data_IF_282383762400
#
_entry.id   IF_282383762400
#
_cell.length_a   1.000
_cell.length_b   1.000
_cell.length_c   1.000
_cell.angle_alpha   90.00
_cell.angle_beta   90.00
_cell.angle_gamma   90.00
#
_symmetry.space_group_name_H-M   'P 1'
#
loop_
_entity.id
_entity.type
_entity.pdbx_description
1 polymer ?
#
# COMPACT_ATOMS: atom_id res chain seq x y z
N UNK A 1 30.98 4.86 -32.76
CA UNK A 1 29.66 6.09 -32.60
C UNK A 1 28.94 5.46 -33.57
N UNK A 2 27.78 5.16 -32.46
CA UNK A 2 26.25 3.89 -33.15
C UNK A 2 25.57 5.32 -33.53
N UNK A 3 25.61 5.75 -34.61
CA UNK A 3 24.81 7.33 -34.88
C UNK A 3 23.12 6.92 -34.88
N UNK A 4 22.76 7.31 -33.82
CA UNK A 4 21.45 7.47 -33.42
C UNK A 4 21.00 7.95 -34.58
N UNK A 5 19.34 7.40 -35.19
CA UNK A 5 18.95 8.25 -35.68
C UNK A 5 18.77 9.60 -35.40
N UNK A 6 18.19 10.42 -36.27
CA UNK A 6 17.62 11.86 -36.05
C UNK A 6 16.79 11.90 -34.62
N UNK A 7 15.26 10.95 -34.75
CA UNK A 7 14.37 10.66 -34.09
C UNK A 7 14.80 10.29 -32.35
N UNK A 8 15.75 9.63 -31.92
CA UNK A 8 15.70 9.32 -30.69
C UNK A 8 17.06 10.21 -30.01
N UNK A 9 17.66 11.51 -30.67
CA UNK A 9 18.73 12.27 -29.84
C UNK A 9 18.07 12.67 -28.41
N UNK A 10 18.77 12.43 -27.64
CA UNK A 10 18.45 12.71 -25.86
C UNK A 10 17.20 11.75 -25.59
N UNK A 11 16.97 11.04 -26.07
CA UNK A 11 15.86 9.77 -25.88
C UNK A 11 16.16 8.17 -25.12
N UNK A 12 15.81 7.58 -24.66
CA UNK A 12 16.15 6.17 -24.28
C UNK A 12 15.13 5.26 -24.25
N UNK A 13 15.21 4.34 -25.17
CA UNK A 13 14.19 2.83 -25.37
C UNK A 13 14.20 2.60 -24.25
N UNK A 14 13.33 2.47 -22.77
CA UNK A 14 13.24 1.19 -22.24
C UNK A 14 12.21 -0.20 -22.52
N UNK A 15 12.34 -1.39 -22.55
CA UNK A 15 12.17 -2.28 -22.74
C UNK A 15 12.14 -3.47 -21.73
N UNK A 16 11.08 -3.77 -21.04
CA UNK A 16 10.55 -4.18 -20.08
C UNK A 16 9.95 -5.77 -20.97
N UNK A 17 11.26 -6.91 -20.86
CA UNK A 17 11.10 -8.21 -21.16
C UNK A 17 10.21 -9.25 -19.68
N UNK A 18 10.55 -8.72 -18.52
CA UNK A 18 10.14 -9.93 -17.53
C UNK A 18 8.63 -10.78 -17.82
N UNK A 19 8.11 -10.32 -18.32
CA UNK A 19 6.94 -10.66 -18.45
C UNK A 19 6.85 -11.71 -20.12
N UNK A 20 7.65 -11.53 -20.91
CA UNK A 20 7.88 -12.41 -22.32
C UNK A 20 7.90 -13.33 -21.62
N UNK A 21 9.58 -14.01 -20.56
CA UNK A 21 9.86 -15.13 -20.51
C UNK A 21 9.30 -15.80 -19.58
N UNK A 22 9.15 -17.40 -20.78
CA UNK A 22 8.23 -18.35 -20.01
C UNK A 22 9.02 -18.51 -18.77
N UNK A 23 7.78 -19.19 -17.52
CA UNK A 23 8.45 -19.89 -16.59
C UNK A 23 8.86 -21.47 -16.79
N UNK A 24 10.37 -21.64 -16.73
CA UNK A 24 10.57 -23.36 -17.30
C UNK A 24 10.47 -24.07 -15.89
N UNK A 25 10.99 -23.28 -14.49
CA UNK A 25 11.13 -23.57 -13.07
C UNK A 25 10.39 -22.62 -11.80
N UNK A 26 10.43 -22.54 -10.89
CA UNK A 26 10.21 -21.49 -10.08
C UNK A 26 11.60 -20.07 -10.03
N UNK A 27 12.26 -20.90 -10.48
CA UNK A 27 13.97 -20.52 -10.49
C UNK A 27 14.48 -20.02 -11.73
N UNK A 28 13.99 -20.45 -12.71
CA UNK A 28 14.34 -20.68 -14.24
C UNK A 28 13.32 -19.71 -15.77
N UNK A 29 13.51 -18.71 -15.69
CA UNK A 29 12.85 -17.90 -16.66
C UNK A 29 13.79 -17.81 -18.05
N UNK A 30 12.74 -18.11 -19.13
CA UNK A 30 13.58 -18.56 -20.52
C UNK A 30 12.81 -17.53 -21.39
N UNK A 31 12.94 -17.24 -22.89
CA UNK A 31 12.15 -16.34 -23.45
C UNK A 31 12.08 -17.45 -24.78
N UNK A 32 10.76 -17.11 -25.06
CA UNK A 32 10.49 -17.87 -26.53
C UNK A 32 11.15 -17.43 -27.85
N UNK A 33 11.38 -17.96 -29.19
CA UNK A 33 11.48 -17.77 -30.34
C UNK A 33 10.84 -16.38 -30.63
N UNK A 34 9.48 -16.20 -30.28
CA UNK A 34 8.73 -15.56 -30.74
C UNK A 34 8.87 -13.89 -29.80
N UNK A 35 9.32 -14.29 -28.35
CA UNK A 35 9.52 -13.41 -27.81
C UNK A 35 10.80 -12.52 -27.66
N UNK A 36 11.81 -13.41 -28.47
CA UNK A 36 12.99 -12.88 -28.62
C UNK A 36 13.10 -12.06 -30.00
N UNK A 37 12.28 -12.44 -31.06
CA UNK A 37 12.02 -11.76 -32.55
C UNK A 37 11.26 -10.22 -31.91
N UNK A 38 9.87 -10.52 -31.47
CA UNK A 38 9.39 -8.87 -31.25
C UNK A 38 10.80 -8.64 -30.50
N UNK A 39 11.15 -8.21 -29.17
CA UNK A 39 12.10 -7.64 -28.24
C UNK A 39 13.13 -7.20 -29.28
N UNK A 40 13.64 -8.14 -30.53
CA UNK A 40 14.59 -7.49 -31.05
C UNK A 40 14.02 -6.87 -32.67
N UNK A 41 12.60 -6.93 -32.72
CA UNK A 41 11.78 -5.88 -33.38
C UNK A 41 11.78 -4.52 -33.02
N UNK A 42 11.79 -4.33 -31.33
CA UNK A 42 11.14 -3.36 -30.79
C UNK A 42 12.37 -2.76 -31.08
N UNK A 43 13.82 -3.23 -30.71
CA UNK A 43 14.82 -2.88 -30.25
C UNK A 43 15.58 -1.64 -31.58
N UNK A 44 15.37 -2.71 -33.25
CA UNK A 44 15.99 -2.40 -34.06
C UNK A 44 15.07 -1.26 -34.67
N UNK A 45 13.29 -0.91 -34.49
CA UNK A 45 12.31 -0.37 -35.58
C UNK A 45 12.39 0.94 -34.37
N UNK A 46 12.72 0.80 -32.90
CA UNK A 46 12.64 1.65 -31.78
C UNK A 46 11.00 1.97 -32.06
N UNK A 47 10.16 0.49 -31.58
CA UNK A 47 8.78 0.89 -31.65
C UNK A 47 8.69 1.03 -30.03
N UNK A 48 7.52 2.04 -29.68
CA UNK A 48 6.81 2.20 -28.72
C UNK A 48 5.44 0.62 -28.71
N UNK A 49 5.48 -0.24 -27.51
CA UNK A 49 4.77 -1.02 -27.65
C UNK A 49 3.95 -1.18 -25.86
N UNK A 50 2.79 -0.59 -26.09
CA UNK A 50 2.10 -0.72 -24.75
C UNK A 50 2.46 -1.90 -23.25
N UNK A 51 2.95 -1.47 -22.32
CA UNK A 51 3.22 -2.86 -21.39
C UNK A 51 4.25 -2.85 -22.02
N UNK A 52 5.08 -3.07 -22.93
CA UNK A 52 6.55 -3.09 -23.16
C UNK A 52 7.19 -2.40 -23.57
N UNK A 53 7.28 -1.80 -24.26
CA UNK A 53 8.09 -0.88 -24.79
C UNK A 53 7.77 1.05 -24.40
N UNK A 54 8.52 1.54 -23.91
CA UNK A 54 9.18 3.16 -23.83
C UNK A 54 9.99 3.98 -24.16
N UNK A 55 9.80 5.40 -25.28
CA UNK A 55 10.50 6.02 -25.07
C UNK A 55 10.20 7.26 -24.59
N UNK A 56 11.00 7.56 -23.58
CA UNK A 56 11.59 8.93 -22.33
C UNK A 56 12.22 9.48 -22.69
N UNK A 57 12.43 10.76 -22.96
CA UNK A 57 13.27 11.78 -23.00
C UNK A 57 14.07 11.70 -22.07
N UNK A 58 15.41 12.21 -21.66
CA UNK A 58 16.23 12.21 -21.28
C UNK A 58 16.14 12.98 -19.62
N UNK A 59 15.42 14.35 -19.74
CA UNK A 59 14.89 15.06 -18.79
C UNK A 59 13.56 14.59 -17.87
N UNK A 60 13.05 13.59 -18.38
CA UNK A 60 12.25 13.18 -17.29
C UNK A 60 12.58 11.94 -17.04
N UNK A 61 13.65 11.52 -16.70
CA UNK A 61 14.49 10.12 -15.96
C UNK A 61 14.35 11.09 -14.77
N UNK A 62 13.77 10.02 -13.68
CA UNK A 62 13.06 10.40 -12.48
C UNK A 62 14.57 10.12 -12.21
N UNK A 63 15.63 10.99 -11.25
CA UNK A 63 17.04 10.60 -10.46
C UNK A 63 17.94 10.04 -11.52
N UNK A 64 18.12 9.48 -12.77
CA UNK A 64 18.40 8.80 -13.59
C UNK A 64 18.95 7.32 -13.46
N UNK A 65 17.68 7.00 -12.61
CA UNK A 65 17.20 5.38 -12.72
C UNK A 65 17.05 4.76 -13.93
N UNK A 66 17.47 3.81 -14.35
CA UNK A 66 17.54 3.28 -15.70
C UNK A 66 16.72 2.03 -15.28
N UNK A 67 15.68 1.75 -14.77
CA UNK A 67 15.20 0.43 -14.66
C UNK A 67 13.87 0.39 -15.47
N UNK A 68 13.64 -0.45 -16.13
CA UNK A 68 12.52 -0.19 -17.37
C UNK A 68 11.78 -0.67 -16.57
N UNK A 69 11.59 -1.35 -15.42
CA UNK A 69 9.83 -1.62 -14.54
C UNK A 69 9.50 -0.46 -14.28
N UNK A 70 10.25 0.43 -14.13
CA UNK A 70 9.97 2.07 -13.94
C UNK A 70 9.20 2.72 -14.54
N UNK A 71 9.85 2.58 -15.91
CA UNK A 71 8.91 3.15 -17.28
C UNK A 71 7.97 2.78 -17.97
N UNK A 72 8.19 1.64 -18.04
CA UNK A 72 7.32 0.56 -18.51
C UNK A 72 6.37 -0.12 -17.65
N UNK A 73 5.76 0.33 -17.05
CA UNK A 73 4.55 -0.29 -15.65
C UNK A 73 3.65 -0.96 -16.76
N UNK A 74 3.74 -1.86 -16.03
CA UNK A 74 2.45 -3.09 -16.06
C UNK A 74 0.87 -2.64 -16.19
N UNK A 75 -0.03 -2.28 -17.00
CA UNK A 75 -1.46 -1.79 -16.99
C UNK A 75 -2.02 -2.77 -15.71
N UNK A 76 -1.21 -3.86 -15.16
CA UNK A 76 -1.80 -4.45 -14.47
C UNK A 76 -1.39 -4.70 -12.73
N UNK A 77 -2.54 -4.97 -11.95
CA UNK A 77 -1.67 -4.85 -10.10
C UNK A 77 -2.66 -6.30 -10.21
N UNK A 78 -1.83 -7.02 -9.21
CA UNK A 78 -2.54 -8.20 -8.73
C UNK A 78 -3.35 -7.66 -7.16
N UNK A 79 -4.44 -7.63 -6.90
CA UNK A 79 -4.86 -7.43 -5.13
C UNK A 79 -5.53 -8.66 -4.61
N UNK A 80 -5.25 -8.88 -3.70
CA UNK A 80 -6.29 -9.59 -2.25
C UNK A 80 -7.53 -9.74 -2.64
N UNK A 81 -8.65 -8.83 -2.77
CA UNK A 81 -9.36 -8.69 -2.79
C UNK A 81 -10.14 -8.89 -4.18
N UNK A 82 -9.52 -8.47 -5.50
CA UNK A 82 -10.22 -8.34 -6.74
C UNK A 82 -9.54 -9.46 -7.87
N UNK A 83 -8.35 -10.16 -7.36
CA UNK A 83 -7.86 -10.45 -8.45
C UNK A 83 -6.67 -10.14 -8.93
N UNK A 84 -6.40 -10.19 -10.47
CA UNK A 84 -5.65 -9.57 -11.51
C UNK A 84 -6.58 -8.20 -11.74
N UNK A 85 -6.32 -7.30 -11.64
CA UNK A 85 -6.96 -5.72 -12.00
C UNK A 85 -6.43 -4.96 -13.36
N UNK A 86 -6.68 -4.91 -13.94
CA UNK A 86 -6.22 -4.15 -15.54
C UNK A 86 -6.79 -2.90 -15.15
N UNK A 87 -5.51 -1.72 -14.92
CA UNK A 87 -5.54 -0.35 -14.68
C UNK A 87 -5.28 0.07 -16.28
N UNK A 88 -6.24 1.33 -16.94
CA UNK A 88 -6.57 2.08 -18.09
C UNK A 88 -5.60 3.08 -17.81
N UNK A 89 -4.70 3.06 -18.32
CA UNK A 89 -3.90 4.36 -18.04
C UNK A 89 -4.34 5.56 -18.81
N UNK A 90 -4.84 5.48 -19.49
CA UNK A 90 -5.72 6.47 -20.57
C UNK A 90 -6.79 7.48 -19.42
N UNK A 91 -7.66 6.50 -19.21
CA UNK A 91 -7.89 6.58 -18.39
C UNK A 91 -7.96 7.71 -16.88
N UNK A 92 -7.11 7.36 -16.13
CA UNK A 92 -6.54 8.01 -14.91
C UNK A 92 -5.74 9.47 -15.82
N UNK A 93 -5.08 9.54 -16.97
CA UNK A 93 -4.80 10.70 -17.24
C UNK A 93 -5.71 11.74 -17.69
N UNK A 94 -6.92 11.24 -17.69
CA UNK A 94 -8.61 11.76 -17.98
C UNK A 94 -8.75 12.40 -16.72
N UNK A 95 -8.93 12.14 -15.53
CA UNK A 95 -9.27 11.89 -14.41
C UNK A 95 -9.57 13.50 -14.28
N UNK A 96 -10.59 14.37 -13.74
CA UNK A 96 -10.35 15.58 -13.52
C UNK A 96 -10.41 16.05 -11.67
N UNK A 97 -9.83 17.16 -11.24
CA UNK A 97 -9.86 17.26 -10.14
C UNK A 97 -8.74 16.30 -9.23
N UNK A 98 -7.88 15.92 -9.21
CA UNK A 98 -6.97 15.55 -9.08
C UNK A 98 -5.63 16.62 -8.31
N UNK A 99 -4.66 16.36 -6.90
CA UNK A 99 -3.98 16.87 -5.84
C UNK A 99 -2.92 16.02 -6.14
N UNK A 100 -1.89 16.59 -6.12
CA UNK A 100 -0.31 15.91 -5.16
C UNK A 100 -0.98 15.26 -3.62
N UNK A 101 -0.75 14.42 -3.51
CA UNK A 101 -0.56 14.05 -2.31
C UNK A 101 -0.04 14.93 -1.35
N UNK A 102 0.94 15.27 -1.92
CA UNK A 102 2.08 16.04 -0.23
C UNK A 102 0.92 17.89 -0.36
N UNK A 103 -0.13 18.17 -1.39
CA UNK A 103 -0.69 19.34 -0.95
C UNK A 103 -2.15 19.25 -0.23
N UNK A 104 -2.61 17.97 -0.07
CA UNK A 104 -3.85 17.64 0.56
C UNK A 104 -3.45 17.42 2.39
N UNK A 105 -2.37 17.59 2.42
CA UNK A 105 -1.97 17.15 3.90
C UNK A 105 -0.28 17.37 4.13
N UNK A 106 0.13 17.32 5.24
CA UNK A 106 1.41 17.42 5.98
C UNK A 106 2.01 15.90 6.68
N UNK A 107 2.86 15.79 5.89
CA UNK A 107 3.85 14.36 5.90
C UNK A 107 4.95 14.23 7.35
N UNK A 108 5.23 14.01 8.10
CA UNK A 108 5.62 13.19 9.29
C UNK A 108 6.61 11.86 9.23
N UNK A 109 7.70 11.43 10.01
CA UNK A 109 8.40 10.32 9.98
C UNK A 109 7.99 10.19 11.07
N UNK A 110 8.27 8.45 11.64
CA UNK A 110 8.24 8.06 12.72
C UNK A 110 9.54 7.97 13.64
N UNK A 111 9.45 7.80 14.67
CA UNK A 111 10.29 7.76 15.74
C UNK A 111 11.59 6.14 15.64
N UNK A 112 12.99 6.31 15.63
CA UNK A 112 13.43 5.40 15.58
C UNK A 112 13.57 4.68 16.78
N UNK A 113 12.82 3.14 17.21
CA UNK A 113 12.88 2.53 18.18
C UNK A 113 13.72 1.89 18.82
N UNK A 114 15.11 1.78 18.20
CA UNK A 114 16.43 1.56 18.34
C UNK A 114 17.19 2.83 19.46
N UNK A 115 16.30 3.81 19.57
CA UNK A 115 17.18 4.81 20.55
C UNK A 115 15.95 5.08 22.01
N UNK A 116 15.38 4.25 22.03
CA UNK A 116 14.37 4.38 23.34
C UNK A 116 15.05 3.00 24.25
N UNK A 117 14.44 3.25 25.26
CA UNK A 117 14.80 2.22 26.33
C UNK A 117 13.89 1.57 26.00
N UNK A 118 14.45 -0.08 26.39
CA UNK A 118 13.08 -1.60 26.26
C UNK A 118 11.99 -1.37 26.88
N UNK A 119 10.86 -2.10 26.88
CA UNK A 119 9.77 -2.04 26.50
C UNK A 119 9.61 -1.85 28.34
N UNK A 120 9.02 -0.43 28.74
CA UNK A 120 8.48 -0.92 30.15
C UNK A 120 6.86 -0.20 30.01
N UNK A 121 6.35 -1.30 31.07
CA UNK A 121 4.83 -1.32 31.20
C UNK A 121 4.56 0.28 31.97
N UNK A 122 5.24 0.83 33.00
CA UNK A 122 5.02 2.66 33.69
C UNK A 122 5.74 3.34 32.53
N UNK A 123 5.78 2.78 30.65
CA UNK A 123 6.18 3.98 30.14
C UNK A 123 4.90 5.56 29.88
N UNK A 124 5.45 6.27 29.51
CA UNK A 124 4.16 7.47 29.53
C UNK A 124 3.95 7.36 27.82
N UNK A 125 5.04 6.74 26.83
CA UNK A 125 4.59 6.59 25.52
C UNK A 125 4.19 5.15 25.11
N UNK A 126 2.76 5.11 23.76
CA UNK A 126 2.99 3.97 23.27
C UNK A 126 3.76 3.85 22.10
N UNK A 127 4.57 3.19 21.24
CA UNK A 127 4.57 3.22 19.93
C UNK A 127 4.39 2.46 18.79
N UNK A 128 3.75 2.94 17.98
CA UNK A 128 2.70 1.96 16.45
C UNK A 128 4.07 1.11 16.16
N UNK A 129 3.80 -0.07 16.39
CA UNK A 129 4.95 -0.82 14.99
C UNK A 129 3.98 -1.54 14.16
N UNK A 130 4.94 -2.58 13.16
CA UNK A 130 3.85 -2.95 12.00
C UNK A 130 3.09 -3.67 12.79
N UNK A 131 3.35 -4.84 13.48
CA UNK A 131 2.54 -5.63 14.32
C UNK A 131 1.21 -5.59 14.63
N UNK A 132 1.09 -4.03 15.01
CA UNK A 132 0.21 -3.43 16.00
C UNK A 132 -1.28 -2.72 15.02
N UNK A 133 -0.78 -3.10 13.26
CA UNK A 133 -1.68 -2.61 12.50
C UNK A 133 -2.32 -3.80 11.83
N UNK A 134 -3.26 -4.29 11.36
CA UNK A 134 -3.75 -5.74 10.93
C UNK A 134 -5.00 -5.04 10.59
N UNK A 135 -4.60 -5.61 9.10
CA UNK A 135 -6.25 -5.28 8.26
C UNK A 135 -6.70 -3.90 7.61
N UNK A 136 -6.11 -2.67 8.54
CA UNK A 136 -6.05 -1.57 8.04
C UNK A 136 -6.72 -1.22 9.55
N UNK A 137 -6.72 -1.76 10.47
CA UNK A 137 -6.94 -1.14 12.29
C UNK A 137 -6.18 -1.32 13.08
N UNK A 138 -5.82 -0.55 13.82
CA UNK A 138 -4.89 -0.25 14.58
C UNK A 138 -5.06 -1.19 16.40
N UNK A 139 -4.37 -2.22 16.38
CA UNK A 139 -4.74 -2.92 17.79
C UNK A 139 -4.17 -2.47 19.18
N UNK A 140 -4.81 -1.69 20.23
CA UNK A 140 -4.36 -0.88 21.07
C UNK A 140 -4.01 -1.81 21.91
N UNK A 141 -4.56 -2.93 22.31
CA UNK A 141 -4.08 -3.99 22.86
C UNK A 141 -2.99 -4.73 22.84
N UNK A 142 -2.25 -4.41 21.87
CA UNK A 142 -0.57 -4.90 21.54
C UNK A 142 0.51 -3.75 21.59
N UNK A 143 -0.13 -2.92 21.81
CA UNK A 143 0.71 -1.49 21.21
C UNK A 143 1.45 -1.64 22.74
N UNK A 144 3.04 -1.82 22.66
CA UNK A 144 3.93 -1.77 23.97
C UNK A 144 4.35 -0.62 24.05
N UNK A 145 4.58 0.09 25.51
CA UNK A 145 4.61 1.03 26.13
C UNK A 145 6.29 1.28 26.53
N UNK A 146 6.95 2.18 26.09
CA UNK A 146 8.38 2.83 26.54
C UNK A 146 8.18 4.37 27.34
N UNK A 147 9.58 4.36 28.11
CA UNK A 147 9.86 5.54 28.90
C UNK A 147 10.65 6.18 27.54
N UNK A 148 10.41 7.19 27.13
CA UNK A 148 11.17 8.22 26.22
C UNK A 148 12.09 9.27 27.14
N UNK A 149 13.13 8.99 27.78
CA UNK A 149 13.42 10.52 28.65
C UNK A 149 14.08 11.56 28.14
N UNK A 150 14.91 11.20 26.60
CA UNK A 150 15.42 12.21 25.94
C UNK A 150 15.39 12.12 24.53
N UNK A 151 14.17 13.08 23.53
CA UNK A 151 13.82 13.43 22.63
C UNK A 151 13.53 14.36 22.09
N UNK A 152 13.64 15.59 22.11
CA UNK A 152 13.27 17.02 22.27
C UNK A 152 12.08 16.85 20.81
N UNK A 153 11.92 15.99 19.93
CA UNK A 153 11.01 16.13 18.95
C UNK A 153 10.03 14.90 18.92
N UNK A 154 9.46 14.63 20.16
CA UNK A 154 8.27 13.63 20.92
C UNK A 154 7.26 13.92 19.99
N UNK A 155 6.78 15.07 19.98
CA UNK A 155 5.54 15.79 19.16
C UNK A 155 6.21 15.65 17.92
N UNK A 156 6.82 15.47 17.25
CA UNK A 156 7.21 15.43 15.29
C UNK A 156 6.69 14.01 14.88
N UNK A 157 6.62 12.75 16.20
CA UNK A 157 6.13 11.36 16.02
C UNK A 157 4.89 11.03 16.76
N UNK A 158 4.32 12.01 17.07
CA UNK A 158 2.93 11.74 17.58
C UNK A 158 1.80 12.29 16.55
N UNK A 159 0.85 10.75 16.61
CA UNK A 159 -0.18 10.62 15.57
C UNK A 159 -1.50 11.93 16.91
N UNK A 160 -2.46 12.20 16.00
CA UNK A 160 -3.47 12.55 16.06
C UNK A 160 -4.40 11.60 15.89
N UNK A 161 -5.81 11.40 16.20
CA UNK A 161 -6.81 11.05 15.33
C UNK A 161 -7.69 11.67 14.44
N UNK A 162 -7.79 11.06 13.22
CA UNK A 162 -7.59 10.85 12.01
C UNK A 162 -6.39 11.27 11.32
N UNK A 163 -5.19 11.38 11.61
CA UNK A 163 -4.15 11.02 10.96
C UNK A 163 -3.71 9.64 10.46
N UNK A 164 -3.21 9.54 9.04
CA UNK A 164 -2.99 8.16 8.46
C UNK A 164 -1.47 7.89 8.62
N UNK A 165 -1.79 6.79 8.88
CA UNK A 165 0.07 5.97 8.73
C UNK A 165 -0.06 5.09 7.90
N UNK A 166 0.90 5.34 6.86
CA UNK A 166 1.28 3.96 5.80
C UNK A 166 3.06 3.34 6.10
N UNK A 167 2.54 2.34 6.05
CA UNK A 167 4.28 1.42 6.18
C UNK A 167 4.96 2.10 4.92
N UNK A 168 5.88 2.31 5.87
CA UNK A 168 7.22 2.55 4.71
C UNK A 168 7.89 1.30 4.05
N UNK A 169 8.08 0.31 4.99
CA UNK A 169 8.69 -0.63 4.81
C UNK A 169 8.16 -1.94 4.91
N UNK A 170 8.40 -3.03 3.76
CA UNK A 170 7.57 -4.50 4.37
C UNK A 170 7.10 -4.83 2.86
N UNK A 171 6.53 -6.45 3.00
CA UNK A 171 6.24 -7.12 2.24
C UNK A 171 4.81 -6.29 1.14
N UNK A 172 4.02 -5.87 2.54
CA UNK A 172 2.52 -5.42 2.22
C UNK A 172 2.75 -4.11 2.84
N UNK A 173 1.63 -2.97 2.27
CA UNK A 173 1.69 -1.30 2.19
C UNK A 173 0.25 -2.34 3.39
N UNK A 174 0.99 -1.56 4.60
CA UNK A 174 -0.38 -0.92 6.02
C UNK A 174 -0.97 0.33 5.66
N UNK A 175 -2.04 0.50 5.47
CA UNK A 175 -2.72 1.62 5.90
C UNK A 175 -4.01 1.88 6.75
N UNK A 176 -3.80 2.62 8.26
CA UNK A 176 -4.36 2.62 9.13
C UNK A 176 -4.70 4.31 9.35
N UNK A 177 -5.81 4.55 9.49
CA UNK A 177 -6.50 6.14 10.06
C UNK A 177 -6.58 5.58 11.45
N UNK A 178 -5.55 6.52 12.30
CA UNK A 178 -5.67 7.04 13.83
C UNK A 178 -6.76 6.59 14.49
N UNK A 179 -7.53 6.02 15.19
CA UNK A 179 -8.35 6.20 15.93
C UNK A 179 -8.75 7.20 16.96
N UNK A 180 -9.29 7.69 17.53
CA UNK A 180 -9.64 8.26 18.94
C UNK A 180 -8.60 7.86 20.45
N UNK A 181 -7.91 8.55 20.73
CA UNK A 181 -7.54 7.57 21.82
C UNK A 181 -6.89 8.86 22.67
N UNK A 182 -6.52 8.27 24.25
CA UNK A 182 -6.27 9.26 25.03
C UNK A 182 -4.69 9.16 25.78
N UNK A 183 -4.08 8.63 25.24
CA UNK A 183 -2.40 8.12 25.75
C UNK A 183 -1.74 8.82 24.57
N UNK A 184 -0.55 9.11 24.51
CA UNK A 184 0.55 9.64 24.18
C UNK A 184 0.65 8.59 22.59
N UNK A 185 0.43 8.89 21.71
CA UNK A 185 0.47 7.91 20.60
C UNK A 185 1.48 7.81 19.40
N UNK A 186 2.89 7.33 19.44
CA UNK A 186 3.80 7.79 18.52
C UNK A 186 3.82 6.69 17.41
N UNK A 187 4.52 6.69 15.98
CA UNK A 187 4.17 6.03 15.11
C UNK A 187 6.40 5.77 15.03
N UNK A 188 6.25 4.49 15.00
CA UNK A 188 7.86 3.99 14.48
C UNK A 188 8.39 4.63 13.21
N UNK A 189 9.54 4.54 13.10
CA UNK A 189 9.93 4.60 11.73
C UNK A 189 9.56 4.04 10.82
N UNK A 190 9.05 2.97 10.65
CA UNK A 190 8.18 2.04 9.96
C UNK A 190 7.09 2.33 9.32
N UNK A 191 6.96 3.57 9.71
CA UNK A 191 5.43 4.53 9.25
C UNK A 191 5.46 5.37 8.72
N UNK A 192 4.87 6.22 7.78
CA UNK A 192 5.09 7.90 7.02
C UNK A 192 3.37 8.31 7.75
N UNK A 193 3.25 9.23 8.83
CA UNK A 193 2.07 10.07 9.01
C UNK A 193 1.66 10.79 8.29
N UNK A 194 0.23 11.16 7.90
CA UNK A 194 -0.18 12.30 7.22
C UNK A 194 -1.59 12.66 7.72
N UNK A 195 -1.21 14.07 8.32
CA UNK A 195 -2.18 14.70 8.64
C UNK A 195 -3.08 15.51 7.50
N UNK A 196 -3.57 15.01 7.73
CA UNK A 196 -4.93 15.43 6.14
C UNK A 196 -5.32 17.07 6.45
N UNK A 197 -5.45 17.88 5.31
CA UNK A 197 -5.99 18.69 6.15
C UNK A 197 -7.65 18.77 5.73
N UNK A 198 -8.25 19.91 6.66
CA UNK A 198 -9.64 19.73 6.79
C UNK A 198 -10.70 19.08 5.77
N UNK A 199 -10.52 19.86 4.71
CA UNK A 199 -11.25 19.23 3.48
C UNK A 199 -11.02 17.81 2.70
N UNK A 200 -10.47 17.17 3.61
CA UNK A 200 -10.40 15.55 3.00
C UNK A 200 -10.81 14.50 4.38
N UNK A 201 -11.49 13.81 3.67
CA UNK A 201 -11.95 12.51 5.01
C UNK A 201 -11.07 11.55 4.75
N UNK A 202 -10.25 11.37 5.93
CA UNK A 202 -9.41 10.38 6.44
C UNK A 202 -9.70 9.00 5.92
N UNK A 203 -10.89 8.90 6.70
CA UNK A 203 -11.42 7.16 5.84
C UNK A 203 -11.94 7.12 4.33
N UNK A 204 -11.71 7.97 3.48
CA UNK A 204 -11.85 8.34 2.37
C UNK A 204 -10.59 8.22 1.68
N UNK A 205 -9.08 8.80 2.06
CA UNK A 205 -8.57 8.47 1.26
C UNK A 205 -8.06 7.34 1.84
N UNK A 206 -8.12 6.77 2.73
CA UNK A 206 -7.41 6.05 3.36
C UNK A 206 -8.35 4.30 1.94
N UNK A 207 -9.37 4.65 2.06
CA UNK A 207 -10.03 3.91 0.71
C UNK A 207 -9.81 3.87 -0.44
N UNK A 208 -9.45 5.45 -0.86
CA UNK A 208 -8.99 5.24 -2.32
C UNK A 208 -7.43 4.79 -2.29
N UNK A 209 -6.68 4.82 -1.48
CA UNK A 209 -5.65 4.30 -1.88
C UNK A 209 -5.40 2.67 -1.42
N UNK A 210 -6.03 2.03 -0.70
CA UNK A 210 -6.69 0.95 -0.67
C UNK A 210 -7.21 0.33 -2.26
N UNK A 211 -7.66 0.96 -2.86
CA UNK A 211 -8.43 0.86 -4.35
C UNK A 211 -7.37 -0.01 -5.12
N UNK A 212 -8.13 -0.23 -6.12
CA UNK A 212 -6.51 -0.90 -7.14
C UNK A 212 -5.83 0.07 -7.37
N UNK A 213 -6.87 1.32 -7.89
CA UNK A 213 -5.77 2.39 -8.38
C UNK A 213 -4.99 2.83 -7.57
N UNK A 214 -5.28 3.33 -6.36
CA UNK A 214 -4.46 3.62 -5.31
C UNK A 214 -3.32 2.74 -5.07
N UNK A 215 -3.67 1.18 -4.68
CA UNK A 215 -2.25 0.20 -4.76
C UNK A 215 -1.46 0.13 -5.84
N UNK A 216 -2.18 0.37 -6.82
CA UNK A 216 -1.52 0.46 -8.48
C UNK A 216 -0.34 1.97 -8.16
N UNK A 217 -0.96 3.25 -8.07
CA UNK A 217 0.07 4.94 -8.12
C UNK A 217 0.56 4.10 -6.84
N UNK A 218 0.48 3.68 -5.51
CA UNK A 218 2.11 3.54 -4.82
C UNK A 218 2.93 2.39 -5.45
N UNK A 219 2.73 0.96 -5.81
CA UNK A 219 3.59 0.07 -6.39
C UNK A 219 4.48 0.61 -7.24
N UNK A 220 3.97 1.36 -7.94
CA UNK A 220 4.62 2.14 -9.32
C UNK A 220 5.61 3.29 -8.65
N UNK A 221 5.41 3.79 -7.36
CA UNK A 221 6.85 4.58 -6.28
C UNK A 221 7.55 3.75 -5.92
N UNK A 222 7.19 2.43 -5.80
CA UNK A 222 7.98 1.72 -5.29
C UNK A 222 9.58 1.68 -5.01
N UNK A 223 10.55 0.90 -4.53
CA UNK A 223 11.98 0.91 -4.98
C UNK A 223 12.19 -0.42 -4.08
N UNK A 224 12.62 -1.50 -5.34
CA UNK A 224 13.31 -2.65 -4.71
C UNK A 224 12.69 -4.06 -5.19
N UNK A 225 13.24 -4.96 -5.53
CA UNK A 225 12.65 -6.23 -5.95
C UNK A 225 11.31 -7.40 -4.40
N UNK A 226 12.49 -7.09 -3.20
CA UNK A 226 12.06 -7.67 -2.51
C UNK A 226 11.92 -7.01 -1.12
N UNK A 227 12.19 -6.83 -1.06
CA UNK A 227 11.82 -5.32 0.26
C UNK A 227 11.60 -4.23 -0.33
N UNK A 228 10.42 -3.59 -0.57
CA UNK A 228 9.49 -2.30 -1.51
C UNK A 228 9.62 -1.40 -0.12
N UNK A 229 10.88 -0.52 -0.48
CA UNK A 229 10.84 0.86 0.60
C UNK A 229 10.39 2.18 -0.44
N UNK A 230 8.54 2.51 0.69
CA UNK A 230 8.27 3.65 0.22
C UNK A 230 8.77 4.79 1.16
N UNK A 231 9.72 5.99 0.23
CA UNK A 231 10.07 7.08 1.37
C UNK A 231 8.21 8.45 1.04
N UNK A 232 8.82 9.13 2.02
CA UNK A 232 7.65 10.21 2.01
C UNK A 232 7.47 10.90 0.76
N UNK A 233 8.27 11.18 0.33
CA UNK A 233 8.93 12.25 -1.16
C UNK A 233 8.15 11.51 -2.24
N UNK A 234 8.02 10.35 -2.49
CA UNK A 234 7.56 9.38 -3.51
C UNK A 234 5.56 9.37 -3.21
N UNK A 235 5.64 9.30 -2.03
CA UNK A 235 4.20 8.98 -1.98
C UNK A 235 3.41 10.51 -1.74
N UNK A 236 4.20 11.86 -1.72
CA UNK A 236 3.39 13.22 -1.92
C UNK A 236 3.50 13.59 -3.69
N UNK A 237 3.73 12.60 -4.47
CA UNK A 237 3.95 12.28 -5.87
C UNK A 237 2.59 11.66 -6.50
N UNK A 238 2.05 10.88 -5.37
CA UNK A 238 0.50 10.31 -5.77
C UNK A 238 -0.11 11.20 -6.22
N UNK A 239 -0.96 11.19 -7.43
CA UNK A 239 -2.10 11.36 -7.71
C UNK A 239 -3.68 11.09 -7.07
N UNK A 240 -4.09 11.90 -5.85
CA UNK A 240 -4.77 11.63 -5.61
C UNK A 240 -6.56 12.52 -5.84
N UNK A 241 -7.49 11.83 -6.14
CA UNK A 241 -8.67 12.09 -6.46
C UNK A 241 -9.55 13.61 -5.38
N UNK A 242 -9.86 14.37 -5.81
CA UNK A 242 -10.64 15.74 -5.32
C UNK A 242 -12.16 15.90 -5.12
N UNK A 243 -12.33 15.48 -4.28
CA UNK A 243 -14.02 15.26 -4.11
C UNK A 243 -14.17 16.40 -2.87
N UNK A 244 -15.11 16.96 -2.97
CA UNK A 244 -15.90 17.96 -1.92
C UNK A 244 -15.85 17.45 -0.85
N UNK A 245 -15.71 17.70 0.47
CA UNK A 245 -15.48 17.19 1.53
C UNK A 245 -17.25 16.38 1.78
N UNK A 246 -18.01 17.09 1.99
CA UNK A 246 -19.66 16.71 2.23
C UNK A 246 -20.06 15.19 1.48
N UNK A 247 -19.63 15.52 0.33
CA UNK A 247 -19.63 14.09 -0.76
C UNK A 247 -18.88 12.93 -0.42
N UNK A 248 -17.43 13.00 0.20
CA UNK A 248 -16.58 12.15 0.57
C UNK A 248 -16.93 11.56 1.65
N UNK A 249 -17.48 12.65 2.89
CA UNK A 249 -17.99 12.42 4.17
C UNK A 249 -19.78 11.43 4.15
N UNK A 250 -20.21 11.95 2.89
CA UNK A 250 -21.78 10.75 2.64
C UNK A 250 -21.38 9.23 2.16
N UNK A 251 -20.56 9.44 0.98
CA UNK A 251 -20.09 8.25 0.65
C UNK A 251 -19.47 7.36 1.66
N UNK A 252 -18.39 7.65 2.50
CA UNK A 252 -18.25 6.89 3.35
C UNK A 252 -19.46 6.26 4.89
N UNK A 253 -20.41 7.15 5.02
CA UNK A 253 -21.10 6.99 5.84
C UNK A 253 -22.39 5.96 4.88
N UNK A 254 -22.27 6.38 4.12
CA UNK A 254 -23.24 4.77 3.40
C UNK A 254 -22.51 3.98 3.63
N UNK A 255 -21.26 3.78 2.80
CA UNK A 255 -20.24 2.34 2.92
C UNK A 255 -19.95 1.91 3.86
N UNK A 256 -19.61 2.81 5.28
CA UNK A 256 -19.30 2.33 6.36
C UNK A 256 -20.42 1.67 6.91
N UNK A 257 -22.04 1.89 6.88
CA UNK A 257 -23.26 1.55 7.43
C UNK A 257 -23.31 0.12 7.19
N UNK A 258 -23.31 -0.08 5.70
CA UNK A 258 -23.94 -1.19 5.03
C UNK A 258 -22.73 -2.15 5.42
N UNK A 259 -21.16 -1.85 5.44
CA UNK A 259 -19.64 -2.79 5.68
C UNK A 259 -19.67 -2.98 7.63
N UNK A 260 -20.99 -2.33 8.15
CA UNK A 260 -20.65 -2.39 9.86
C UNK A 260 -22.60 -3.83 9.94
N UNK A 261 -23.16 -3.73 9.12
CA UNK A 261 -24.40 -5.01 9.01
C UNK A 261 -24.04 -5.91 8.43
N UNK A 262 -23.04 -6.04 7.38
CA UNK A 262 -22.04 -7.19 6.98
C UNK A 262 -21.44 -7.83 8.06
N UNK A 263 -20.28 -7.07 8.32
CA UNK A 263 -19.55 -7.74 9.52
C UNK A 263 -20.55 -8.55 10.47
N UNK A 264 -21.69 -7.91 11.00
CA UNK A 264 -22.62 -8.38 12.27
C UNK A 264 -22.82 -9.71 11.38
N UNK A 265 -23.60 -9.65 9.93
CA UNK A 265 -24.16 -10.75 9.39
C UNK A 265 -23.04 -11.93 9.42
N UNK A 266 -21.87 -11.07 8.88
CA UNK A 266 -20.55 -12.56 8.45
C UNK A 266 -21.25 -12.82 10.35
N UNK A 267 -20.80 -12.26 11.30
CA UNK A 267 -19.99 -12.82 12.77
C UNK A 267 -21.68 -14.06 13.29
N UNK A 268 -23.14 -13.54 12.73
CA UNK A 268 -23.73 -14.64 13.25
C UNK A 268 -23.55 -15.27 12.44
N UNK A 269 -23.49 -15.80 11.19
CA UNK A 269 -22.97 -16.92 10.23
C UNK A 269 -21.81 -17.53 10.88
N UNK A 270 -21.00 -17.45 11.50
CA UNK A 270 -19.60 -17.98 11.79
C UNK A 270 -20.10 -18.24 12.78
N UNK A 271 -20.87 -18.10 14.08
CA UNK A 271 -21.67 -18.30 15.01
C UNK A 271 -22.10 -20.01 14.83
N UNK A 272 -23.35 -19.69 13.82
CA UNK A 272 -24.10 -20.74 13.38
C UNK A 272 -22.98 -21.80 12.39
N UNK A 273 -22.21 -21.82 12.19
CA UNK A 273 -21.26 -22.74 11.78
C UNK A 273 -20.36 -23.29 12.63
N UNK A 274 -20.30 -22.87 13.58
CA UNK A 274 -19.17 -23.41 15.24
C UNK A 274 -20.38 -24.09 15.52
N UNK A 275 -21.83 -23.90 15.80
CA UNK A 275 -22.70 -24.09 16.89
C UNK A 275 -22.87 -25.67 15.63
N UNK A 276 -23.35 -26.40 14.38
CA UNK A 276 -23.14 -26.89 13.49
C UNK A 276 -22.24 -28.13 13.83
N UNK A 277 -20.85 -27.19 13.67
CA UNK A 277 -19.35 -27.98 13.66
C UNK A 277 -19.72 -28.99 15.28
N UNK A 278 -19.81 -28.04 16.57
CA UNK A 278 -20.21 -28.75 17.88
C UNK A 278 -21.40 -29.80 17.90
N UNK A 279 -21.96 -29.68 17.00
CA UNK A 279 -23.34 -30.52 16.76
C UNK A 279 -22.72 -32.00 16.54
N UNK A 280 -21.87 -32.17 15.12
CA UNK A 280 -21.50 -33.22 14.37
C UNK A 280 -20.27 -33.71 15.46
N UNK A 281 -19.24 -32.71 16.18
CA UNK A 281 -18.51 -33.44 17.16
C UNK A 281 -19.52 -34.31 18.29
N UNK A 282 -21.12 -34.07 18.50
CA UNK A 282 -21.73 -34.75 19.25
C UNK A 282 -22.39 -36.04 18.90
N UNK A 283 -22.48 -35.63 17.60
CA UNK A 283 -23.20 -36.82 16.94
C UNK A 283 -22.11 -38.43 16.79
N UNK A 284 -20.45 -37.93 16.61
CA UNK A 284 -19.63 -38.39 16.35
C UNK A 284 -19.12 -38.80 18.21
N UNK A 285 -19.45 -38.95 19.21
CA UNK A 285 -19.31 -38.90 20.35
C UNK A 285 -18.02 -38.32 20.73
N UNK A 286 -17.42 -37.64 20.20
CA UNK A 286 -16.07 -36.92 20.61
C UNK A 286 -16.10 -35.94 21.36
N UNK A 287 -17.50 -34.97 21.46
CA UNK A 287 -17.65 -33.57 22.16
C UNK A 287 -17.50 -33.62 23.31
N UNK A 288 -17.03 -34.91 24.24
CA UNK A 288 -16.81 -35.02 25.53
C UNK A 288 -15.27 -34.96 25.58
N UNK A 289 -14.62 -34.57 24.64
CA UNK A 289 -13.43 -35.05 25.01
C UNK A 289 -12.73 -33.92 24.40
N UNK A 290 -13.32 -32.65 24.21
CA UNK A 290 -13.28 -30.62 23.44
C UNK A 290 -13.07 -30.30 25.05
N UNK A 291 -12.80 -29.19 25.14
CA UNK A 291 -12.93 -28.41 25.83
C UNK A 291 -12.68 -26.91 25.58
N UNK A 292 -13.47 -26.59 24.91
CA UNK A 292 -13.70 -25.06 24.55
C UNK A 292 -13.16 -23.89 25.58
N UNK A 293 -12.26 -23.20 25.90
CA UNK A 293 -11.69 -22.51 26.64
C UNK A 293 -12.18 -21.18 25.34
N UNK A 294 -12.61 -20.26 26.30
CA UNK A 294 -13.24 -18.85 25.76
C UNK A 294 -11.52 -18.15 26.03
N UNK A 295 -11.22 -17.39 24.96
CA UNK A 295 -10.08 -16.80 25.07
C UNK A 295 -10.92 -14.90 25.78
N UNK A 296 -9.99 -14.41 26.43
CA UNK A 296 -10.69 -13.62 26.87
C UNK A 296 -9.90 -12.20 26.15
#
# INVERSE_FOLDING_TARGET
VINKSKSIKNKILFINAEQMASSISRVKKDFTDDSIALIADIYRDKKEVDEISKIIDIDKLEKHLLIPSKYVSKAEIETEKFGLVKIRQKEIEALENVKKFGEIGQFYRGINTSTCIPNDENGEYRIINLSDVQDGELNFNTIAKYDIRSNAKIASYTVKEGDIIISAKGATIKICVIPKHDEPLLISQNFIGIRLNKEYSPNFIKEYLESPLGKYLISNKQLGSTVTMLNARDLKDIDIITIPKIVQDEMMKKYQSKQKRIKEKIKELEQQALDLQIELYREMDIKKTIQIMEVE
#
